data_IF_999518356969
#
_entry.id   IF_999518356969
#
_cell.length_a   1.000
_cell.length_b   1.000
_cell.length_c   1.000
_cell.angle_alpha   90.00
_cell.angle_beta   90.00
_cell.angle_gamma   90.00
#
_symmetry.space_group_name_H-M   'P 1'
#
loop_
_entity.id
_entity.type
_entity.pdbx_description
1 polymer ?
#
# COMPACT_ATOMS: atom_id res chain seq x y z
N UNK A 1 2.27 -21.22 -24.04
CA UNK A 1 1.75 -21.19 -22.94
C UNK A 1 1.42 -20.28 -21.54
N UNK A 2 0.36 -19.74 -22.05
CA UNK A 2 0.13 -18.54 -21.02
C UNK A 2 -0.11 -19.25 -19.21
N UNK A 3 1.16 -18.62 -18.57
CA UNK A 3 0.92 -18.99 -17.38
C UNK A 3 -0.37 -18.24 -16.51
N UNK A 4 -1.17 -19.00 -16.13
CA UNK A 4 -2.59 -18.69 -15.60
C UNK A 4 -1.81 -17.38 -14.16
N UNK A 5 -2.40 -16.38 -14.17
CA UNK A 5 -2.09 -15.28 -13.28
C UNK A 5 -3.25 -15.95 -12.43
N UNK A 6 -2.75 -16.52 -11.27
CA UNK A 6 -3.36 -16.27 -9.71
C UNK A 6 -3.60 -15.14 -9.12
N UNK A 7 -4.85 -15.30 -8.36
CA UNK A 7 -5.53 -13.78 -7.90
C UNK A 7 -5.75 -14.39 -6.29
N UNK A 8 -4.84 -14.19 -5.79
CA UNK A 8 -4.33 -13.81 -4.22
C UNK A 8 -5.35 -12.60 -3.45
N UNK A 9 -5.85 -13.53 -3.10
CA UNK A 9 -7.19 -12.95 -2.32
C UNK A 9 -6.57 -13.01 -0.78
N UNK A 10 -6.61 -11.88 -0.37
CA UNK A 10 -6.42 -11.40 1.51
C UNK A 10 -6.14 -12.38 2.23
N UNK A 11 -7.41 -13.26 2.25
CA UNK A 11 -7.54 -14.33 3.29
C UNK A 11 -6.90 -15.75 2.67
N UNK A 12 -6.26 -15.85 1.78
CA UNK A 12 -5.87 -17.11 1.29
C UNK A 12 -4.55 -17.35 0.83
N UNK A 13 -3.51 -16.54 1.14
CA UNK A 13 -1.90 -16.69 1.06
C UNK A 13 -1.10 -17.05 2.11
N UNK A 14 -0.24 -18.25 1.88
CA UNK A 14 0.61 -18.55 2.75
C UNK A 14 1.44 -17.55 3.68
N UNK A 15 1.94 -16.89 2.37
CA UNK A 15 3.04 -15.81 2.69
C UNK A 15 2.44 -14.76 3.60
N UNK A 16 0.96 -14.19 3.57
CA UNK A 16 0.16 -13.65 4.47
C UNK A 16 0.52 -14.11 5.97
N UNK A 17 -0.04 -15.44 5.80
CA UNK A 17 0.14 -16.20 7.04
C UNK A 17 1.90 -16.07 8.25
N UNK A 18 2.70 -15.85 7.25
CA UNK A 18 4.20 -15.99 7.63
C UNK A 18 4.37 -14.67 7.75
N UNK A 19 4.14 -13.39 7.39
CA UNK A 19 4.39 -12.25 7.50
C UNK A 19 3.47 -11.40 8.61
N UNK A 20 2.31 -11.56 8.59
CA UNK A 20 1.18 -10.95 9.59
C UNK A 20 1.54 -10.92 10.96
N UNK A 21 1.49 -9.47 11.36
CA UNK A 21 1.11 -9.48 13.29
C UNK A 21 0.21 -9.61 13.97
N UNK A 22 -0.50 -9.07 12.60
CA UNK A 22 -2.48 -9.36 12.68
C UNK A 22 -3.14 -9.63 11.86
N UNK A 23 -4.19 -10.11 11.53
CA UNK A 23 -4.93 -10.51 10.50
C UNK A 23 -6.39 -10.78 10.99
N UNK A 24 -7.70 -9.91 10.03
CA UNK A 24 -8.65 -10.55 10.01
C UNK A 24 -9.04 -10.11 9.03
N UNK A 25 -10.92 -9.73 8.33
CA UNK A 25 -11.14 -9.95 7.03
C UNK A 25 -11.27 -8.81 6.42
N UNK A 26 -10.41 -7.52 7.53
CA UNK A 26 -10.79 -6.14 7.15
C UNK A 26 -9.20 -5.89 6.91
N UNK A 27 -8.15 -5.96 7.87
CA UNK A 27 -7.33 -5.38 7.72
C UNK A 27 -6.13 -6.75 8.29
N UNK A 28 -4.79 -6.67 7.57
CA UNK A 28 -3.59 -7.34 7.92
C UNK A 28 -2.55 -6.27 8.16
N UNK A 29 -1.79 -6.42 9.39
CA UNK A 29 -0.85 -5.95 9.32
C UNK A 29 0.25 -6.75 9.48
N UNK A 30 1.33 -6.40 8.71
CA UNK A 30 2.87 -7.21 7.92
C UNK A 30 3.58 -6.48 8.78
N UNK A 31 3.90 -7.46 9.60
CA UNK A 31 5.47 -7.51 10.66
C UNK A 31 6.43 -6.95 9.48
N UNK A 32 7.64 -6.92 10.39
CA UNK A 32 8.75 -6.76 9.78
C UNK A 32 9.25 -8.01 8.88
N UNK A 33 9.49 -8.22 7.72
CA UNK A 33 9.53 -9.52 7.49
C UNK A 33 11.20 -9.52 6.86
N UNK A 34 11.23 -9.99 7.77
CA UNK A 34 12.77 -10.94 7.91
C UNK A 34 12.95 -12.58 7.19
N UNK A 35 13.40 -12.23 5.80
CA UNK A 35 13.41 -13.48 5.00
C UNK A 35 12.08 -13.92 4.41
N UNK A 36 11.77 -13.43 3.28
CA UNK A 36 11.29 -14.61 2.18
C UNK A 36 12.06 -15.12 1.69
N UNK A 37 12.05 -16.51 1.95
CA UNK A 37 13.06 -17.55 1.18
C UNK A 37 13.74 -17.35 -0.46
N UNK A 38 14.58 -16.92 -0.52
CA UNK A 38 14.96 -16.71 -1.32
C UNK A 38 14.83 -18.06 -2.99
N UNK A 39 14.19 -19.37 -2.02
CA UNK A 39 13.98 -20.42 -2.99
C UNK A 39 12.37 -20.18 -3.97
N UNK A 40 11.54 -19.65 -3.33
CA UNK A 40 10.38 -19.46 -4.44
C UNK A 40 10.34 -18.62 -5.64
N UNK A 41 10.79 -19.12 -6.13
CA UNK A 41 9.91 -18.12 -7.76
C UNK A 41 8.53 -18.20 -7.98
N UNK A 42 7.81 -17.33 -6.92
CA UNK A 42 6.75 -17.27 -6.80
C UNK A 42 6.08 -16.73 -8.33
N UNK A 43 5.14 -16.92 -8.45
CA UNK A 43 4.66 -16.24 -9.85
C UNK A 43 3.59 -14.77 -9.89
N UNK A 44 3.50 -14.27 -10.83
CA UNK A 44 3.38 -13.37 -10.45
C UNK A 44 1.84 -12.96 -10.12
N UNK A 45 1.46 -12.40 -9.42
CA UNK A 45 0.36 -12.89 -8.61
C UNK A 45 -0.80 -11.35 -8.78
N UNK A 46 -1.93 -11.49 -8.64
CA UNK A 46 -2.77 -9.77 -8.88
C UNK A 46 -3.51 -9.86 -7.60
N UNK A 47 -3.01 -8.86 -6.73
CA UNK A 47 -3.64 -8.67 -5.55
C UNK A 47 -4.98 -7.97 -5.03
N UNK A 48 -5.62 -8.98 -4.56
CA UNK A 48 -7.53 -8.30 -4.68
C UNK A 48 -7.41 -7.21 -3.10
N UNK A 49 -6.67 -6.60 -2.70
CA UNK A 49 -6.18 -5.45 -1.42
C UNK A 49 -5.44 -4.13 -1.93
N UNK A 50 -5.45 -3.38 -1.09
CA UNK A 50 -5.16 -2.30 -1.30
C UNK A 50 -3.95 -2.94 0.09
N UNK A 51 -2.42 -2.17 -0.44
CA UNK A 51 -1.31 -2.71 0.22
C UNK A 51 -0.47 -1.20 0.84
N UNK A 52 -0.15 -0.65 1.65
CA UNK A 52 1.46 -0.26 1.86
C UNK A 52 2.03 -0.70 2.66
N UNK A 53 3.46 -0.47 2.42
CA UNK A 53 4.69 -1.11 2.95
C UNK A 53 5.85 0.13 2.35
N UNK A 54 5.86 0.45 4.14
CA UNK A 54 7.86 1.06 4.36
C UNK A 54 8.80 0.52 4.48
N UNK A 55 9.98 0.91 3.53
CA UNK A 55 11.03 0.06 3.59
C UNK A 55 11.85 0.45 5.07
N UNK A 56 11.93 -0.08 5.61
CA UNK A 56 12.71 0.53 7.20
C UNK A 56 14.20 0.62 6.77
N UNK A 57 14.71 -0.73 6.20
CA UNK A 57 16.04 -0.71 5.73
C UNK A 57 16.41 -1.90 4.63
N UNK A 58 17.54 -1.66 3.76
CA UNK A 58 17.92 -2.93 2.95
C UNK A 58 17.14 -1.92 1.72
N UNK A 59 17.12 -2.99 0.99
CA UNK A 59 16.61 -3.21 -0.63
C UNK A 59 15.97 -4.47 -0.85
N UNK A 60 15.02 -3.99 -1.72
CA UNK A 60 14.06 -4.92 -2.65
C UNK A 60 13.84 -4.57 -4.00
N UNK A 61 13.68 -5.99 -4.85
CA UNK A 61 13.38 -5.20 -6.48
C UNK A 61 12.03 -5.87 -6.55
N UNK A 62 11.27 -5.45 -7.47
CA UNK A 62 9.72 -5.90 -7.64
C UNK A 62 9.82 -5.77 -8.92
N UNK A 63 8.25 -6.07 -9.26
CA UNK A 63 7.71 -5.69 -10.61
C UNK A 63 6.10 -5.31 -10.24
N UNK A 64 5.58 -4.16 -10.49
CA UNK A 64 4.66 -3.63 -10.40
C UNK A 64 4.09 -3.65 -12.03
N UNK A 65 3.02 -4.13 -11.88
CA UNK A 65 2.10 -3.99 -13.70
C UNK A 65 3.27 -4.14 -14.43
N UNK A 66 4.06 -5.12 -14.62
CA UNK A 66 4.91 -5.51 -15.79
C UNK A 66 6.03 -3.96 -15.28
N UNK A 67 6.30 -3.18 -14.87
CA UNK A 67 7.08 -1.72 -14.59
C UNK A 67 8.28 -2.38 -13.21
N UNK A 68 9.31 -2.79 -13.37
CA UNK A 68 10.15 -2.98 -12.91
C UNK A 68 10.71 -1.58 -11.21
N UNK A 69 10.44 -1.77 -9.70
CA UNK A 69 10.80 -1.16 -9.25
C UNK A 69 12.09 -1.44 -8.35
N UNK A 70 12.84 -0.34 -7.98
CA UNK A 70 13.55 -0.61 -6.39
C UNK A 70 12.80 0.24 -5.66
N UNK A 71 13.23 -0.30 -4.25
CA UNK A 71 12.99 0.36 -3.41
C UNK A 71 14.06 -0.15 -2.01
N UNK A 72 13.98 1.10 -1.50
CA UNK A 72 15.13 1.17 -0.49
C UNK A 72 14.67 2.02 0.81
N UNK A 73 15.75 2.28 1.46
CA UNK A 73 14.88 2.69 3.12
C UNK A 73 14.10 4.13 2.90
N UNK A 74 13.06 4.18 3.66
CA UNK A 74 11.81 5.67 3.57
C UNK A 74 11.18 5.69 2.47
N UNK A 75 11.29 4.58 1.56
CA UNK A 75 10.23 4.66 0.22
C UNK A 75 9.11 3.78 0.79
N UNK A 76 7.85 4.37 0.57
CA UNK A 76 6.54 4.07 0.74
C UNK A 76 6.10 3.26 -0.72
N UNK A 77 5.89 2.28 -0.70
CA UNK A 77 5.67 1.42 -1.45
C UNK A 77 3.56 1.31 -1.72
N UNK A 78 3.19 1.46 -2.22
CA UNK A 78 1.08 1.92 -2.44
C UNK A 78 0.73 1.24 -3.58
N UNK A 79 0.00 -0.28 -3.49
CA UNK A 79 -0.61 -0.63 -4.24
C UNK A 79 -2.03 -0.86 -4.33
N UNK A 80 -2.66 -0.53 -4.89
CA UNK A 80 -4.16 -1.12 -5.20
C UNK A 80 -4.82 -2.08 -5.64
N UNK A 81 -5.69 -2.45 -5.14
CA UNK A 81 -6.36 -3.45 -5.67
C UNK A 81 -6.26 -3.80 -6.84
N UNK A 82 -6.13 -5.26 -7.69
CA UNK A 82 -5.96 -5.72 -9.08
C UNK A 82 -4.52 -5.20 -9.71
N UNK A 83 -3.11 -4.80 -8.72
CA UNK A 83 -2.17 -4.67 -9.10
C UNK A 83 -1.63 -6.18 -9.27
N UNK A 84 -0.60 -6.03 -10.59
CA UNK A 84 -0.30 -7.47 -11.00
C UNK A 84 1.51 -7.40 -10.12
N UNK A 85 1.92 -7.87 -8.98
CA UNK A 85 2.79 -7.99 -8.29
C UNK A 85 3.88 -9.23 -8.71
N UNK A 86 5.00 -8.95 -9.60
CA UNK A 86 6.05 -9.94 -9.22
C UNK A 86 7.40 -9.35 -8.18
N UNK A 87 7.47 -10.33 -7.26
CA UNK A 87 8.92 -9.82 -6.55
C UNK A 87 10.29 -10.00 -7.46
N UNK A 88 11.12 -9.72 -7.27
CA UNK A 88 12.64 -9.37 -7.78
C UNK A 88 13.60 -9.95 -6.63
N UNK A 89 14.61 -9.78 -6.55
CA UNK A 89 15.66 -9.70 -5.41
C UNK A 89 15.08 -8.72 -4.18
N UNK A 90 15.28 -9.65 -2.89
CA UNK A 90 15.12 -9.38 -1.56
C UNK A 90 16.66 -8.66 -0.36
N UNK A 91 17.26 -7.66 -0.19
CA UNK A 91 18.46 -8.02 0.62
C UNK A 91 18.25 -8.52 1.51
N UNK A 92 19.36 -9.50 2.30
CA UNK A 92 19.49 -10.15 3.34
C UNK A 92 19.22 -8.85 4.73
N UNK A 93 19.26 -7.77 4.77
CA UNK A 93 19.34 -7.11 5.30
C UNK A 93 17.89 -6.20 4.82
N UNK A 94 17.00 -6.78 4.48
CA UNK A 94 15.64 -5.92 4.31
C UNK A 94 14.57 -6.22 5.29
N UNK A 95 14.15 -4.87 5.30
CA UNK A 95 12.86 -4.82 6.76
C UNK A 95 12.13 -3.77 6.38
N UNK A 96 10.62 -4.52 6.67
CA UNK A 96 9.50 -3.46 5.95
C UNK A 96 8.43 -3.39 6.83
N UNK A 97 7.73 -2.85 7.03
CA UNK A 97 6.33 -2.71 7.94
C UNK A 97 5.03 -2.02 7.25
N UNK A 98 4.03 -2.38 7.13
CA UNK A 98 2.89 -1.86 6.44
C UNK A 98 1.65 -2.61 6.66
N UNK A 99 0.57 -2.42 5.82
CA UNK A 99 -1.01 -3.23 6.40
C UNK A 99 -1.66 -3.24 4.82
N UNK A 100 -2.06 -4.69 5.41
CA UNK A 100 -2.52 -4.52 3.62
C UNK A 100 -4.34 -4.71 4.16
N UNK A 101 -5.27 -3.96 3.36
CA UNK A 101 -7.09 -3.39 3.19
C UNK A 101 -7.56 -4.10 2.38
N UNK A 102 -9.09 -5.15 3.09
CA UNK A 102 -9.67 -5.28 1.94
C UNK A 102 -10.17 -4.52 0.97
N UNK A 103 -10.51 -4.21 -0.41
CA UNK A 103 -11.20 -3.56 -1.11
C UNK A 103 -12.28 -2.60 -0.66
N UNK A 104 -13.38 -3.91 -0.01
CA UNK A 104 -14.63 -3.27 0.32
C UNK A 104 -13.97 -1.60 1.99
N UNK A 105 -12.85 -2.14 2.30
CA UNK A 105 -12.69 -1.17 3.41
C UNK A 105 -11.99 -0.47 3.14
N UNK A 106 -11.16 -0.71 2.73
CA UNK A 106 -10.60 0.54 2.10
C UNK A 106 -11.33 1.69 1.34
N UNK A 107 -12.27 1.07 0.52
CA UNK A 107 -12.92 2.10 -0.04
C UNK A 107 -13.88 2.93 0.92
N UNK A 108 -14.57 2.35 2.05
CA UNK A 108 -14.96 2.82 3.36
C UNK A 108 -14.49 4.03 4.05
N UNK A 109 -12.95 3.76 4.13
CA UNK A 109 -11.97 4.26 5.03
C UNK A 109 -11.86 5.34 4.01
N UNK A 110 -11.74 5.57 2.33
CA UNK A 110 -10.95 6.41 1.45
C UNK A 110 -12.44 7.46 1.32
N UNK A 111 -13.71 7.00 1.06
CA UNK A 111 -14.57 7.35 1.28
C UNK A 111 -14.89 8.54 1.94
N UNK A 112 -14.60 8.62 3.09
CA UNK A 112 -14.78 9.10 4.59
C UNK A 112 -13.20 10.22 4.54
N UNK A 113 -12.67 10.02 4.08
CA UNK A 113 -11.45 11.35 3.69
C UNK A 113 -11.97 11.94 1.92
N UNK A 114 -12.17 12.09 1.54
CA UNK A 114 -12.38 12.70 0.57
C UNK A 114 -12.69 13.86 0.30
N UNK A 115 -11.61 14.85 0.13
CA UNK A 115 -11.88 16.15 -0.52
C UNK A 115 -11.88 15.88 -2.45
N UNK A 116 -12.28 16.56 -3.13
CA UNK A 116 -12.65 16.23 -4.78
C UNK A 116 -11.14 15.83 -5.21
N UNK A 117 -10.08 15.95 -5.04
CA UNK A 117 -8.75 15.29 -5.36
C UNK A 117 -8.53 14.19 -5.45
N UNK A 118 -9.11 13.83 -4.75
CA UNK A 118 -8.55 11.87 -4.59
C UNK A 118 -8.75 11.05 -5.58
N UNK A 119 -9.13 11.39 -6.73
CA UNK A 119 -8.69 10.39 -8.07
C UNK A 119 -7.57 10.80 -8.31
N UNK A 120 -7.23 12.15 -8.77
CA UNK A 120 -5.66 12.69 -9.36
C UNK A 120 -5.09 12.16 -8.25
N UNK A 121 -4.86 11.80 -7.13
CA UNK A 121 -3.45 11.05 -6.30
C UNK A 121 -3.30 9.56 -6.44
N UNK A 122 -5.06 9.09 -6.89
CA UNK A 122 -4.92 7.92 -7.01
C UNK A 122 -4.18 6.97 -8.36
N UNK A 123 -4.54 8.38 -9.37
CA UNK A 123 -3.77 8.48 -10.81
C UNK A 123 -2.60 8.01 -10.72
N UNK A 124 -2.56 9.18 -9.64
CA UNK A 124 -0.57 9.17 -9.71
C UNK A 124 0.21 8.18 -9.04
N UNK A 125 -0.60 7.88 -8.50
CA UNK A 125 -0.17 6.37 -7.79
C UNK A 125 0.31 5.18 -8.65
N UNK A 126 -0.99 5.07 -9.74
CA UNK A 126 -0.80 4.00 -10.51
C UNK A 126 -0.14 4.08 -11.43
N UNK A 127 0.62 5.06 -12.04
CA UNK A 127 1.84 5.61 -12.22
C UNK A 127 3.16 5.57 -11.76
N UNK A 128 2.79 5.94 -10.28
CA UNK A 128 4.15 6.04 -9.22
C UNK A 128 3.88 5.89 -8.39
N UNK A 129 3.88 4.01 -7.65
CA UNK A 129 3.26 3.35 -6.55
C UNK A 129 4.33 3.70 -5.49
N UNK A 130 5.56 4.13 -5.94
CA UNK A 130 7.13 4.11 -4.72
C UNK A 130 6.91 5.57 -4.68
N UNK A 131 6.79 6.23 -3.29
CA UNK A 131 7.18 7.76 -3.15
C UNK A 131 7.99 7.57 -2.24
N UNK A 132 8.91 8.69 -2.36
CA UNK A 132 10.53 8.33 -1.16
C UNK A 132 9.87 9.54 -0.25
N UNK A 133 9.54 8.93 1.26
CA UNK A 133 9.37 10.14 1.91
C UNK A 133 10.72 10.55 2.99
N UNK A 134 10.47 11.61 3.71
CA UNK A 134 11.37 12.13 4.47
C UNK A 134 11.94 11.54 5.86
N UNK A 135 12.58 11.61 6.43
CA UNK A 135 12.38 11.06 7.73
C UNK A 135 11.46 11.08 8.55
N UNK A 136 11.03 12.51 8.81
CA UNK A 136 10.18 12.77 9.63
C UNK A 136 8.78 12.10 9.35
N UNK A 137 8.44 12.16 8.18
CA UNK A 137 7.63 11.57 7.40
C UNK A 137 7.12 9.81 7.62
N UNK A 138 8.32 8.89 7.68
CA UNK A 138 8.92 7.51 7.32
C UNK A 138 8.57 7.70 9.06
N UNK A 139 9.35 8.41 10.00
CA UNK A 139 9.04 7.98 11.46
C UNK A 139 7.65 8.46 12.13
N UNK A 140 6.60 9.26 11.25
CA UNK A 140 4.85 9.73 11.16
C UNK A 140 4.20 8.25 11.06
N UNK A 141 5.01 7.39 9.55
CA UNK A 141 4.28 6.12 9.67
C UNK A 141 4.61 5.17 10.28
N UNK A 142 5.64 4.90 11.18
CA UNK A 142 5.82 4.23 11.90
C UNK A 142 5.02 3.93 13.17
N UNK A 143 4.93 5.05 13.79
CA UNK A 143 4.03 5.92 15.02
C UNK A 143 2.49 5.45 14.57
N UNK A 144 2.28 5.78 13.65
CA UNK A 144 0.69 5.38 13.04
C UNK A 144 0.71 3.59 13.36
N UNK A 145 1.90 3.01 12.65
CA UNK A 145 1.43 1.77 12.54
C UNK A 145 1.53 1.15 13.82
N UNK A 146 2.52 1.13 14.44
CA UNK A 146 2.50 1.01 15.92
C UNK A 146 1.60 0.90 16.57
N UNK A 147 0.60 1.65 16.93
CA UNK A 147 -0.47 2.46 17.19
C UNK A 147 -1.49 1.53 16.78
N UNK A 148 -1.77 1.05 15.23
CA UNK A 148 -2.39 0.58 14.91
C UNK A 148 -2.07 -1.45 15.23
N UNK A 149 -1.18 -1.80 14.95
CA UNK A 149 -0.36 -2.79 15.40
C UNK A 149 -0.69 -3.13 16.84
N UNK A 150 -0.49 -2.21 17.78
CA UNK A 150 -0.66 -2.15 19.25
C UNK A 150 -2.20 -2.66 19.78
N UNK A 151 -2.89 -1.53 19.23
CA UNK A 151 -4.74 -1.95 18.95
C UNK A 151 -5.37 -3.13 18.73
N UNK A 152 -4.70 -3.32 17.76
CA UNK A 152 -5.27 -4.25 17.08
C UNK A 152 -4.83 -5.87 17.29
N UNK A 153 -3.64 -5.88 18.56
CA UNK A 153 -3.10 -6.77 19.11
C UNK A 153 -3.39 -7.21 20.65
N UNK A 154 -4.13 -6.12 20.94
CA UNK A 154 -4.46 -5.61 22.30
C UNK A 154 -5.98 -6.41 22.74
N UNK A 155 -6.58 -6.53 23.95
CA UNK A 155 -7.36 -7.39 24.65
C UNK A 155 -8.41 -6.17 23.79
N UNK A 156 -9.98 -6.74 23.31
CA UNK A 156 -10.80 -6.20 22.65
C UNK A 156 -11.43 -5.21 23.99
N UNK A 157 -12.04 -4.12 23.39
CA UNK A 157 -12.66 -3.65 24.02
C UNK A 157 -14.04 -2.70 23.44
N UNK A 158 -14.69 -2.04 24.35
CA UNK A 158 -16.17 -1.85 23.35
C UNK A 158 -16.33 -0.86 22.54
N UNK A 159 -14.79 -0.34 21.92
CA UNK A 159 -15.03 0.91 20.87
C UNK A 159 -13.63 0.50 20.63
N UNK A 160 -13.25 -0.59 20.09
CA UNK A 160 -11.89 -0.91 19.62
C UNK A 160 -12.11 -0.52 17.76
N UNK A 161 -13.12 -0.86 17.11
CA UNK A 161 -13.84 -0.74 15.84
C UNK A 161 -13.53 0.37 15.51
N UNK A 162 -14.37 1.54 16.20
CA UNK A 162 -14.55 3.25 16.00
C UNK A 162 -13.01 3.70 16.22
N UNK A 163 -12.14 3.15 16.88
CA UNK A 163 -11.18 3.58 17.37
C UNK A 163 -9.83 3.43 16.04
N UNK A 164 -9.98 2.05 15.86
CA UNK A 164 -9.44 1.57 14.18
C UNK A 164 -9.87 2.43 13.27
N UNK A 165 -10.81 2.28 13.20
CA UNK A 165 -11.72 3.39 12.02
C UNK A 165 -11.12 5.09 12.08
N UNK A 166 -10.69 5.08 13.29
CA UNK A 166 -10.34 7.04 13.27
C UNK A 166 -8.46 6.79 13.08
N UNK A 167 -8.22 5.64 13.46
CA UNK A 167 -6.58 6.01 13.82
C UNK A 167 -6.32 5.41 12.14
N UNK A 168 -6.93 4.97 11.30
CA UNK A 168 -6.49 4.64 10.04
C UNK A 168 -7.04 5.56 8.89
N UNK A 169 -8.19 6.50 9.49
CA UNK A 169 -8.67 7.48 8.67
C UNK A 169 -7.42 8.71 9.18
N UNK A 170 -7.11 8.86 10.26
CA UNK A 170 -6.20 9.99 10.37
C UNK A 170 -4.73 10.02 9.62
N UNK A 171 -4.27 8.27 9.86
CA UNK A 171 -3.23 8.01 8.84
C UNK A 171 -3.35 8.38 7.40
N UNK A 172 -4.17 7.71 6.98
CA UNK A 172 -4.32 8.20 5.21
C UNK A 172 -4.38 9.68 5.31
N UNK A 173 -4.97 10.49 5.57
CA UNK A 173 -4.92 11.91 5.43
C UNK A 173 -3.47 12.20 5.83
N UNK A 174 -2.34 11.81 6.61
CA UNK A 174 -1.31 11.90 6.92
C UNK A 174 -0.38 11.54 5.47
N UNK A 175 -0.83 10.13 5.26
CA UNK A 175 0.02 9.65 3.72
C UNK A 175 -0.27 10.61 2.34
N UNK A 176 -1.96 10.99 2.51
CA UNK A 176 -2.72 11.95 1.37
C UNK A 176 -1.54 13.16 1.27
N UNK A 177 -0.78 13.76 2.73
CA UNK A 177 -0.71 15.39 2.67
C UNK A 177 1.40 15.07 2.54
N UNK A 178 1.14 14.25 2.13
CA UNK A 178 3.02 13.43 2.27
C UNK A 178 3.05 13.29 0.95
N UNK A 179 1.69 12.71 -0.21
CA UNK A 179 1.76 12.43 -1.66
C UNK A 179 1.51 13.98 -2.30
N UNK A 180 0.64 15.10 -1.93
CA UNK A 180 0.45 16.37 -1.99
C UNK A 180 1.35 16.72 -2.41
N UNK A 181 2.54 16.68 -1.09
CA UNK A 181 3.76 17.66 -1.37
C UNK A 181 4.39 16.78 -2.44
N UNK A 182 4.78 15.31 -2.68
CA UNK A 182 5.85 15.28 -3.49
C UNK A 182 5.32 15.07 -5.15
N UNK A 183 3.75 15.28 -5.27
CA UNK A 183 3.21 15.53 -6.59
C UNK A 183 3.32 16.35 -6.90
N UNK A 184 3.35 17.84 -6.09
CA UNK A 184 3.97 19.39 -6.53
C UNK A 184 5.29 19.27 -7.20
N UNK A 185 6.19 18.43 -6.41
CA UNK A 185 7.77 18.42 -6.18
C UNK A 185 7.66 17.42 -7.77
N UNK A 186 7.06 16.52 -8.02
CA UNK A 186 7.55 15.77 -9.13
C UNK A 186 5.91 15.68 -10.04
N UNK A 187 5.86 16.92 -10.31
CA UNK A 187 4.29 16.94 -11.58
C UNK A 187 4.53 15.77 -13.04
N UNK A 188 3.76 14.72 -13.00
CA UNK A 188 3.55 14.04 -14.40
C UNK A 188 3.05 14.88 -15.25
N UNK A 189 4.02 15.00 -16.24
CA UNK A 189 3.44 15.13 -17.56
C UNK A 189 2.43 14.64 -18.40
N UNK A 190 1.10 15.28 -17.93
CA UNK A 190 -0.36 14.76 -18.82
C UNK A 190 -0.35 14.95 -20.36
N UNK A 191 -0.16 13.44 -20.84
CA UNK A 191 -0.32 13.33 -22.31
C UNK A 191 -1.81 14.47 -22.53
N UNK A 192 -1.93 14.47 -23.96
CA UNK A 192 -3.15 14.97 -24.14
C UNK A 192 -4.31 14.20 -24.08
N UNK A 193 -3.89 12.83 -24.23
CA UNK A 193 -5.30 11.54 -24.26
C UNK A 193 -5.49 11.74 -22.66
N UNK A 194 -4.99 11.84 -21.50
CA UNK A 194 -5.12 11.71 -20.23
C UNK A 194 -6.15 13.11 -19.71
N UNK A 195 -5.82 14.34 -20.20
CA UNK A 195 -6.57 15.40 -20.29
C UNK A 195 -7.82 15.14 -20.66
N UNK A 196 -8.27 14.73 -21.24
CA UNK A 196 -9.43 13.98 -22.14
C UNK A 196 -10.10 13.28 -21.53
N UNK A 197 -9.81 12.38 -21.05
CA UNK A 197 -9.99 11.05 -19.64
C UNK A 197 -10.56 11.67 -18.88
N UNK A 198 -9.83 12.83 -18.06
CA UNK A 198 -9.84 13.50 -16.91
C UNK A 198 -11.12 14.19 -17.10
N UNK A 199 -11.17 15.15 -18.07
CA UNK A 199 -12.83 15.95 -18.56
C UNK A 199 -13.66 15.18 -18.43
N UNK A 200 -13.91 13.93 -19.06
CA UNK A 200 -14.72 12.75 -19.40
C UNK A 200 -15.15 12.56 -17.65
N UNK A 201 -14.39 12.33 -16.82
CA UNK A 201 -14.41 12.15 -15.46
C UNK A 201 -14.83 12.87 -14.61
N UNK A 202 -14.72 13.96 -14.81
CA UNK A 202 -15.51 15.46 -14.23
C UNK A 202 -16.93 15.60 -14.98
N UNK A 203 -17.23 14.93 -15.84
CA UNK A 203 -18.25 14.85 -16.67
C UNK A 203 -19.68 14.21 -16.05
N UNK A 204 -19.13 13.09 -15.07
CA UNK A 204 -19.88 12.10 -14.25
C UNK A 204 -20.07 11.79 -13.36
N UNK A 205 -19.41 13.19 -12.35
CA UNK A 205 -19.71 13.55 -11.00
C UNK A 205 -20.92 14.59 -11.11
#
# INVERSE_FOLDING_TARGET
MEKEIELIRMSSTEIMEKVAAYKDEQIIILNQVNKVSETEQYSPIRADFFLAILCLRGKASLSLNNNSYEIGRNDLMICHPQTLLKHGMIGDDFECCGFCLSPKYAKRIFVMSTSANNWYSRLYLEQHPIISLNDEESQLFCQYYNLLNSKLTSTPHRHQKELINALLQAFIYEIQDSMEKYIQLKPVAFNSSNNLFNAFMELLI
#
